data_IF_251855230209
#
_entry.id   IF_251855230209
#
_cell.length_a   1.000
_cell.length_b   1.000
_cell.length_c   1.000
_cell.angle_alpha   90.00
_cell.angle_beta   90.00
_cell.angle_gamma   90.00
#
_symmetry.space_group_name_H-M   'P 1'
#
loop_
_entity.id
_entity.type
_entity.pdbx_description
1 polymer ?
#
# COMPACT_ATOMS: atom_id res chain seq x y z
N UNK A 1 -10.15 16.12 27.53
CA UNK A 1 -8.64 15.58 27.41
C UNK A 1 -8.16 15.04 26.36
N UNK A 2 -7.74 16.26 25.77
CA UNK A 2 -7.10 16.63 24.49
C UNK A 2 -5.87 15.40 23.65
N UNK A 3 -6.47 14.63 23.26
CA UNK A 3 -5.41 13.66 22.92
C UNK A 3 -4.10 14.44 22.03
N UNK A 4 -3.33 15.02 22.40
CA UNK A 4 -1.96 15.26 21.41
C UNK A 4 -1.94 14.40 20.18
N UNK A 5 -2.08 15.06 18.88
CA UNK A 5 -1.75 14.11 17.81
C UNK A 5 -0.35 13.92 17.56
N UNK A 6 -0.22 13.14 17.42
CA UNK A 6 1.16 12.49 16.81
C UNK A 6 1.52 13.20 15.97
N UNK A 7 2.71 13.59 15.21
CA UNK A 7 2.91 14.39 14.60
C UNK A 7 3.69 13.17 13.21
N UNK A 8 2.21 13.03 12.34
CA UNK A 8 2.52 12.37 11.25
C UNK A 8 3.85 11.93 10.41
N UNK A 9 4.70 13.20 10.74
CA UNK A 9 5.72 13.00 9.81
C UNK A 9 6.50 12.57 10.66
N UNK A 10 6.77 12.91 11.73
CA UNK A 10 8.05 11.79 12.81
C UNK A 10 7.38 10.54 12.54
N UNK A 11 6.27 10.26 12.89
CA UNK A 11 5.55 8.77 12.29
C UNK A 11 5.49 8.31 11.01
N UNK A 12 5.73 9.11 9.98
CA UNK A 12 6.40 8.63 8.79
C UNK A 12 7.57 7.95 8.71
N UNK A 13 8.57 9.18 9.00
CA UNK A 13 10.13 9.58 9.07
C UNK A 13 10.33 7.86 10.03
N UNK A 14 9.60 7.59 10.87
CA UNK A 14 10.09 6.24 12.21
C UNK A 14 9.71 4.90 11.82
N UNK A 15 8.67 5.02 10.51
CA UNK A 15 8.27 3.35 9.87
C UNK A 15 9.22 3.57 9.01
N UNK A 16 9.60 4.42 8.27
CA UNK A 16 10.26 4.34 7.19
C UNK A 16 11.58 3.69 7.38
N UNK A 17 12.18 3.78 8.48
CA UNK A 17 13.41 3.57 8.97
C UNK A 17 13.99 2.20 9.43
N UNK A 18 12.50 1.26 10.09
CA UNK A 18 12.26 -0.08 10.79
C UNK A 18 12.55 -0.93 9.12
N UNK A 19 12.82 -2.00 9.71
CA UNK A 19 13.29 -3.15 8.96
C UNK A 19 11.32 -3.31 8.93
N UNK A 20 11.69 -4.96 7.53
CA UNK A 20 10.26 -5.38 7.47
C UNK A 20 9.98 -6.15 8.62
N UNK A 21 10.53 -7.05 9.28
CA UNK A 21 10.38 -7.72 10.28
C UNK A 21 9.97 -7.61 11.58
N UNK A 22 10.34 -5.48 11.66
CA UNK A 22 9.88 -4.64 13.08
C UNK A 22 8.82 -4.19 12.55
N UNK A 23 8.33 -3.52 11.09
CA UNK A 23 7.45 -3.44 10.69
C UNK A 23 5.93 -4.53 11.19
N UNK A 24 6.13 -5.42 11.34
CA UNK A 24 5.16 -6.82 10.86
C UNK A 24 4.79 -6.77 12.16
N UNK A 25 5.70 -6.34 13.71
CA UNK A 25 4.80 -6.64 14.75
C UNK A 25 4.25 -5.25 14.89
N UNK A 26 4.29 -4.16 14.55
CA UNK A 26 3.41 -3.39 14.52
C UNK A 26 1.87 -3.30 13.60
N UNK A 27 1.84 -4.08 12.67
CA UNK A 27 0.47 -4.34 11.88
C UNK A 27 -0.51 -4.16 12.60
N UNK A 28 -1.12 -3.48 12.36
CA UNK A 28 -3.10 -3.41 12.95
C UNK A 28 -3.48 -4.65 13.17
N UNK A 29 -3.56 -6.02 11.74
CA UNK A 29 -3.35 -6.84 11.22
C UNK A 29 -2.60 -8.07 11.47
N UNK A 30 -2.42 -9.14 11.92
CA UNK A 30 -1.09 -10.08 11.64
C UNK A 30 -1.10 -11.52 10.65
N UNK A 31 -2.72 -10.95 9.46
CA UNK A 31 -3.08 -12.03 8.89
C UNK A 31 -2.48 -10.89 7.64
N UNK A 32 -1.21 -10.56 7.55
CA UNK A 32 -0.74 -9.96 6.14
C UNK A 32 -0.62 -11.04 4.79
N UNK A 33 -0.77 -10.87 3.84
CA UNK A 33 0.24 -11.38 2.80
C UNK A 33 1.18 -10.68 1.74
N UNK A 34 2.43 -11.47 1.49
CA UNK A 34 3.46 -10.74 1.48
C UNK A 34 3.34 -10.92 -0.29
N UNK A 35 4.38 -10.45 -0.76
CA UNK A 35 4.11 -10.03 -2.40
C UNK A 35 4.26 -10.97 -3.31
N UNK A 36 5.44 -12.22 -2.50
CA UNK A 36 5.72 -13.44 -3.17
C UNK A 36 4.49 -14.70 -3.13
N UNK A 37 3.69 -14.63 -2.50
CA UNK A 37 2.53 -15.38 -2.38
C UNK A 37 1.54 -14.81 -3.29
N UNK A 38 1.37 -13.59 -3.66
CA UNK A 38 0.49 -13.09 -5.21
C UNK A 38 1.08 -13.99 -6.41
N UNK A 39 0.04 -14.77 -7.10
CA UNK A 39 0.99 -15.32 -8.22
C UNK A 39 1.19 -14.01 -9.14
N UNK A 40 1.46 -14.32 -10.32
CA UNK A 40 1.49 -13.27 -11.48
C UNK A 40 0.30 -14.17 -12.29
N UNK A 41 -0.02 -12.82 -13.23
CA UNK A 41 -0.91 -13.74 -14.41
C UNK A 41 -0.68 -14.39 -15.56
N UNK A 42 0.60 -14.84 -15.55
CA UNK A 42 1.31 -16.19 -16.00
C UNK A 42 1.11 -17.35 -15.14
N UNK A 43 2.22 -17.56 -14.60
CA UNK A 43 1.38 -18.42 -13.40
C UNK A 43 -0.11 -18.86 -12.45
N UNK A 44 -1.17 -17.59 -13.21
CA UNK A 44 -2.69 -17.99 -12.62
C UNK A 44 -3.15 -18.79 -14.25
N UNK A 45 -2.25 -18.35 -15.14
CA UNK A 45 -3.28 -18.76 -16.69
C UNK A 45 -2.19 -20.04 -17.28
N UNK A 46 -1.28 -20.26 -16.61
CA UNK A 46 -0.43 -21.57 -16.58
C UNK A 46 -1.74 -22.91 -16.51
N UNK A 47 -2.43 -23.10 -15.92
CA UNK A 47 -3.52 -23.78 -15.91
C UNK A 47 -4.48 -23.88 -16.37
N UNK A 48 -4.78 -22.60 -17.08
CA UNK A 48 -5.79 -22.47 -18.25
C UNK A 48 -5.21 -22.52 -19.34
N UNK A 49 -4.07 -22.94 -19.92
CA UNK A 49 -3.25 -23.13 -21.25
C UNK A 49 -4.38 -24.41 -21.88
N UNK A 50 -4.89 -24.16 -22.37
CA UNK A 50 -6.07 -24.49 -23.14
C UNK A 50 -5.83 -24.24 -24.70
N UNK A 51 -6.50 -22.81 -24.37
CA UNK A 51 -6.85 -22.24 -25.67
C UNK A 51 -6.48 -20.40 -25.41
N UNK A 52 -5.50 -20.00 -25.84
CA UNK A 52 -4.91 -18.75 -26.27
C UNK A 52 -3.60 -18.48 -26.73
N UNK A 53 -3.52 -18.04 -27.97
CA UNK A 53 -2.17 -17.38 -28.48
C UNK A 53 -1.00 -17.37 -27.96
N UNK A 54 -0.06 -18.07 -29.02
CA UNK A 54 1.47 -17.91 -28.93
C UNK A 54 2.29 -17.44 -28.10
N UNK A 55 2.44 -17.14 -26.65
CA UNK A 55 3.84 -16.21 -26.12
C UNK A 55 4.46 -16.37 -26.88
N UNK A 56 4.90 -15.50 -27.20
CA UNK A 56 6.47 -15.26 -27.92
C UNK A 56 7.58 -15.43 -26.76
N UNK A 57 8.32 -16.66 -27.24
CA UNK A 57 9.20 -17.40 -26.32
C UNK A 57 10.46 -16.07 -26.70
N UNK A 58 10.71 -15.46 -25.00
CA UNK A 58 11.98 -15.07 -24.71
C UNK A 58 12.26 -13.79 -24.23
N UNK A 59 10.42 -12.90 -24.61
CA UNK A 59 10.94 -11.69 -23.56
C UNK A 59 9.22 -12.12 -22.27
N UNK A 60 10.34 -11.50 -21.56
CA UNK A 60 9.10 -11.35 -20.03
C UNK A 60 8.38 -10.72 -20.27
N UNK A 61 7.33 -11.05 -21.13
CA UNK A 61 5.84 -10.11 -20.83
C UNK A 61 5.35 -9.36 -19.87
N UNK A 62 4.28 -8.86 -19.43
CA UNK A 62 4.03 -7.75 -19.35
C UNK A 62 2.99 -8.65 -18.08
N UNK A 63 2.51 -10.53 -18.51
CA UNK A 63 1.88 -11.07 -17.85
C UNK A 63 2.92 -11.79 -16.52
N UNK A 64 4.05 -11.07 -16.11
CA UNK A 64 5.13 -11.48 -15.48
C UNK A 64 4.56 -10.22 -14.23
N UNK A 65 4.53 -9.30 -14.53
CA UNK A 65 4.67 -8.18 -13.88
C UNK A 65 3.34 -7.58 -13.08
N UNK A 66 2.05 -8.56 -13.74
CA UNK A 66 0.81 -7.76 -13.23
C UNK A 66 0.55 -9.42 -13.05
N UNK A 67 -1.12 -9.34 -11.72
CA UNK A 67 -1.74 -10.26 -11.09
C UNK A 67 -2.96 -10.09 -10.98
N UNK A 68 -3.99 -10.93 -10.60
CA UNK A 68 -5.04 -10.51 -10.87
C UNK A 68 -5.26 -11.06 -9.35
N UNK A 69 -5.77 -10.63 -8.07
CA UNK A 69 -6.09 -10.61 -6.54
C UNK A 69 -7.50 -10.20 -6.49
N UNK A 70 -8.20 -11.02 -5.81
CA UNK A 70 -9.65 -11.05 -5.62
C UNK A 70 -9.20 -10.58 -3.90
N UNK A 71 -9.42 -9.91 -3.03
CA UNK A 71 -9.63 -9.88 -1.74
C UNK A 71 -9.61 -8.42 -1.21
N UNK A 72 -9.14 -8.53 0.35
CA UNK A 72 -9.10 -7.34 1.00
C UNK A 72 -7.63 -6.26 0.57
N UNK A 73 -8.17 -5.67 0.14
CA UNK A 73 -6.67 -4.92 -0.58
C UNK A 73 -5.83 -4.64 0.70
N UNK A 74 -6.58 -4.33 1.97
CA UNK A 74 -5.18 -3.66 3.49
C UNK A 74 -5.04 -4.72 4.13
N UNK A 75 -4.73 -5.83 3.74
CA UNK A 75 -3.91 -6.90 3.77
C UNK A 75 -2.75 -7.38 3.30
N UNK A 76 -2.24 -6.64 1.92
CA UNK A 76 -1.49 -6.93 1.13
C UNK A 76 -0.06 -6.28 1.61
N UNK A 77 1.00 -6.83 1.69
CA UNK A 77 2.46 -6.16 2.15
C UNK A 77 3.11 -5.71 0.52
N UNK A 78 2.69 -4.72 0.28
CA UNK A 78 3.23 -4.07 -1.26
C UNK A 78 3.39 -3.02 -0.45
N UNK A 79 4.57 -2.23 -1.68
CA UNK A 79 5.08 -0.82 -1.09
C UNK A 79 4.06 0.36 -1.37
N UNK A 80 2.87 0.05 -2.51
CA UNK A 80 1.82 1.27 -2.18
C UNK A 80 0.61 0.42 -2.07
N UNK A 81 -0.71 0.78 -2.02
CA UNK A 81 -1.88 0.30 -1.98
C UNK A 81 -2.66 1.94 -2.67
N UNK A 82 -3.70 1.64 -3.87
CA UNK A 82 -4.47 2.94 -4.06
C UNK A 82 -5.63 3.32 -3.40
N UNK A 83 -5.80 4.21 -2.47
CA UNK A 83 -7.56 4.31 -2.10
C UNK A 83 -7.69 4.97 -3.38
N UNK A 84 -9.43 4.23 -3.69
CA UNK A 84 -10.14 5.66 -4.04
C UNK A 84 -11.22 6.00 -2.98
N UNK A 85 -10.46 7.05 -3.12
CA UNK A 85 -10.89 8.41 -1.94
C UNK A 85 -12.04 9.48 -2.92
N UNK A 86 -12.97 9.60 -1.95
CA UNK A 86 -13.63 11.03 -2.81
C UNK A 86 -13.05 12.15 -2.27
N UNK A 87 -12.99 13.46 -3.17
CA UNK A 87 -12.66 14.80 -2.83
C UNK A 87 -13.35 15.44 -1.92
N UNK A 88 -13.34 15.15 -0.55
CA UNK A 88 -13.93 15.76 0.40
C UNK A 88 -13.18 16.88 0.59
N UNK A 89 -13.51 17.92 -0.22
CA UNK A 89 -13.10 19.40 0.11
C UNK A 89 -12.29 19.24 1.76
N UNK A 90 -10.79 19.99 1.59
CA UNK A 90 -9.96 20.13 2.88
C UNK A 90 -10.52 21.57 3.50
N UNK A 91 -11.90 21.49 3.84
CA UNK A 91 -12.26 22.54 4.80
C UNK A 91 -11.59 22.76 6.10
N UNK A 92 -10.27 23.74 6.04
CA UNK A 92 -10.38 24.46 7.35
C UNK A 92 -10.14 23.78 8.38
N UNK A 93 -8.98 23.40 8.70
CA UNK A 93 -8.60 23.33 10.44
C UNK A 93 -6.78 23.71 10.54
N UNK A 94 -6.21 25.06 9.70
CA UNK A 94 -4.79 24.93 10.10
C UNK A 94 -4.56 26.46 10.01
N UNK A 95 -5.39 26.96 10.60
CA UNK A 95 -4.82 28.73 10.86
C UNK A 95 -5.47 29.35 12.42
N UNK A 96 -5.01 29.17 13.08
CA UNK A 96 -5.04 30.13 14.14
C UNK A 96 -3.52 29.32 15.08
N UNK A 97 -3.03 30.56 15.31
CA UNK A 97 -1.88 30.16 15.80
C UNK A 97 -1.09 31.21 15.34
N UNK A 98 -1.09 32.79 15.50
CA UNK A 98 -0.24 33.23 15.63
C UNK A 98 -1.39 34.81 15.35
N UNK A 99 -1.45 34.67 16.71
CA UNK A 99 -1.76 35.93 17.32
C UNK A 99 -1.17 36.13 19.03
N UNK A 100 0.01 36.28 19.36
CA UNK A 100 0.77 36.66 20.27
C UNK A 100 2.24 37.30 19.48
N UNK A 101 2.31 38.58 19.12
CA UNK A 101 3.24 39.22 19.91
C UNK A 101 2.98 40.76 19.41
N UNK A 102 2.62 41.34 20.91
CA UNK A 102 2.17 42.52 21.24
C UNK A 102 3.89 43.28 21.28
N UNK A 103 4.17 44.45 20.92
CA UNK A 103 5.21 45.72 21.69
C UNK A 103 4.06 45.69 23.19
#
# INVERSE_FOLDING_TARGET
MSKKKKDWKTEKERLLRLDGEERRKEYRRQDFIPLEKIPTWREENRANRKEEGKEVPGRGGLSDKVSLYKGDITVLEVDAIVNAGEEAGKSQKQQEGDFLQVP
#
